data_IF_250462396152
#
_entry.id   IF_250462396152
#
_cell.length_a   1.000
_cell.length_b   1.000
_cell.length_c   1.000
_cell.angle_alpha   90.00
_cell.angle_beta   90.00
_cell.angle_gamma   90.00
#
_symmetry.space_group_name_H-M   'P 1'
#
loop_
_entity.id
_entity.type
_entity.pdbx_description
1 polymer ?
#
# COMPACT_ATOMS: atom_id res chain seq x y z
N UNK A 1 -1.03 1.25 -16.35
CA UNK A 1 -0.29 1.49 -15.55
C UNK A 1 1.20 1.30 -16.38
N UNK A 2 1.70 2.17 -15.92
CA UNK A 2 3.53 2.48 -16.17
C UNK A 2 4.36 1.87 -15.29
N UNK A 3 4.86 0.48 -15.84
CA UNK A 3 5.71 -0.49 -14.92
C UNK A 3 7.12 0.62 -15.01
N UNK A 4 7.72 0.58 -16.08
CA UNK A 4 8.62 1.39 -15.45
C UNK A 4 8.92 2.84 -15.00
N UNK A 5 7.94 3.82 -15.46
CA UNK A 5 7.72 4.70 -14.25
C UNK A 5 7.59 4.80 -12.85
N UNK A 6 6.95 3.48 -12.65
CA UNK A 6 6.98 2.83 -11.04
C UNK A 6 7.84 2.26 -10.82
N UNK A 7 8.46 1.68 -11.19
CA UNK A 7 10.08 0.82 -11.33
C UNK A 7 10.99 1.97 -10.75
N UNK A 8 11.43 3.18 -11.50
CA UNK A 8 11.91 4.45 -11.58
C UNK A 8 11.83 4.82 -10.76
N UNK A 9 10.26 5.27 -10.08
CA UNK A 9 10.23 6.20 -9.09
C UNK A 9 10.15 5.43 -7.57
N UNK A 10 10.01 4.05 -7.25
CA UNK A 10 10.08 3.29 -6.54
C UNK A 10 11.63 3.35 -5.83
N UNK A 11 12.88 3.09 -7.02
CA UNK A 11 14.19 3.25 -6.99
C UNK A 11 14.54 4.50 -6.14
N UNK A 12 14.26 5.58 -6.65
CA UNK A 12 13.85 7.07 -6.21
C UNK A 12 13.47 6.54 -4.70
N UNK A 13 12.92 6.56 -3.92
CA UNK A 13 12.06 6.35 -2.72
C UNK A 13 12.51 5.59 -2.19
N UNK A 14 13.21 4.70 -2.46
CA UNK A 14 12.80 2.82 -1.92
C UNK A 14 14.72 3.11 -0.73
N UNK A 15 14.84 4.19 0.12
CA UNK A 15 16.19 4.51 1.05
C UNK A 15 16.19 3.45 2.17
N UNK A 16 17.26 3.05 2.16
CA UNK A 16 17.84 1.65 3.41
C UNK A 16 17.20 1.95 4.70
N UNK A 17 17.36 0.64 5.51
CA UNK A 17 16.57 0.54 6.38
C UNK A 17 15.08 0.53 6.81
N UNK A 18 14.24 0.16 5.63
CA UNK A 18 13.00 0.77 4.95
C UNK A 18 12.34 2.04 5.15
N UNK A 19 13.61 2.95 4.56
CA UNK A 19 12.80 4.29 5.25
C UNK A 19 11.57 4.74 4.26
N UNK A 20 11.48 4.59 2.98
CA UNK A 20 9.95 4.71 2.61
C UNK A 20 8.88 4.25 3.60
N UNK A 21 8.78 2.96 4.34
CA UNK A 21 7.81 2.59 4.78
C UNK A 21 7.23 3.00 5.86
N UNK A 22 8.58 3.21 6.47
CA UNK A 22 9.00 4.26 8.21
C UNK A 22 8.28 5.55 8.28
N UNK A 23 8.32 5.95 6.88
CA UNK A 23 8.13 7.08 7.20
C UNK A 23 6.62 7.55 6.74
N UNK A 24 6.06 6.34 5.97
CA UNK A 24 4.40 6.07 5.21
C UNK A 24 4.11 6.13 6.72
N UNK A 25 4.21 5.23 8.15
CA UNK A 25 4.13 5.33 9.09
C UNK A 25 3.58 6.22 9.54
N UNK A 26 4.97 6.54 9.79
CA UNK A 26 4.81 8.43 10.69
C UNK A 26 4.03 9.26 10.19
N UNK A 27 3.60 8.99 8.49
CA UNK A 27 2.35 9.86 8.06
C UNK A 27 1.35 9.31 8.44
N UNK A 28 1.04 8.06 8.24
CA UNK A 28 -0.46 7.51 8.58
C UNK A 28 -0.51 7.67 10.03
N UNK A 29 -0.19 7.69 10.82
CA UNK A 29 -0.29 7.51 12.35
C UNK A 29 -0.45 9.23 12.90
N UNK A 30 -0.12 9.96 12.07
CA UNK A 30 0.07 11.40 12.52
C UNK A 30 -1.73 11.61 11.76
N UNK A 31 -1.98 11.90 10.28
CA UNK A 31 -3.31 11.73 10.14
C UNK A 31 -4.09 11.07 10.36
N UNK A 32 -3.94 9.97 10.32
CA UNK A 32 -4.80 8.83 10.98
C UNK A 32 -5.05 8.13 12.18
N UNK A 33 -5.00 9.11 12.89
CA UNK A 33 -4.82 8.19 14.31
C UNK A 33 -5.71 6.84 15.02
N UNK A 34 -6.70 7.50 14.40
CA UNK A 34 -7.94 5.73 15.04
C UNK A 34 -7.01 4.66 13.93
N UNK A 35 -6.08 4.32 13.32
CA UNK A 35 -6.15 3.24 12.76
C UNK A 35 -5.19 2.33 13.06
N UNK A 36 -3.91 3.37 14.08
CA UNK A 36 -2.88 2.97 14.94
C UNK A 36 -3.13 1.63 15.93
N UNK A 37 -4.82 1.66 16.45
CA UNK A 37 -5.03 0.27 17.21
C UNK A 37 -4.48 -1.20 16.09
N UNK A 38 -5.04 -1.10 14.78
CA UNK A 38 -4.68 -2.46 14.04
C UNK A 38 -3.41 -2.69 13.94
N UNK A 39 -2.49 -1.79 13.92
CA UNK A 39 -1.00 -1.89 13.73
C UNK A 39 -0.11 -2.68 15.30
N UNK A 40 0.49 -3.46 14.83
CA UNK A 40 1.53 -3.81 15.68
C UNK A 40 2.72 -2.54 16.50
N UNK A 41 2.97 -2.91 18.02
CA UNK A 41 4.19 -2.31 18.43
C UNK A 41 5.27 -1.92 17.80
N UNK A 42 5.80 -3.59 16.75
CA UNK A 42 6.81 -3.83 15.90
C UNK A 42 6.06 -3.08 14.83
N UNK A 43 6.51 -1.88 14.75
CA UNK A 43 6.56 -1.23 13.41
C UNK A 43 7.85 -1.52 12.26
N UNK A 44 8.30 -1.53 13.02
CA UNK A 44 9.88 -1.57 12.19
C UNK A 44 9.56 -3.18 11.55
N UNK A 45 9.37 -4.03 12.24
CA UNK A 45 8.81 -5.57 11.26
C UNK A 45 7.74 -5.11 10.00
N UNK A 46 6.68 -4.42 10.74
CA UNK A 46 5.94 -4.12 9.84
C UNK A 46 6.03 -3.05 8.39
N UNK A 47 7.34 -2.40 8.86
CA UNK A 47 7.53 -1.50 7.73
C UNK A 47 8.30 -2.38 6.57
N UNK A 48 9.43 -3.29 7.05
CA UNK A 48 9.84 -3.93 6.48
C UNK A 48 8.82 -5.34 5.98
N UNK A 49 7.60 -5.88 6.26
CA UNK A 49 6.56 -6.50 5.49
C UNK A 49 6.41 -5.77 4.59
N UNK A 50 5.77 -4.28 4.31
CA UNK A 50 5.24 -3.49 3.62
C UNK A 50 5.76 -3.25 2.14
N UNK A 51 7.27 -3.19 2.64
CA UNK A 51 8.14 -2.67 1.76
C UNK A 51 8.53 -3.89 0.27
N UNK A 52 8.48 -5.21 1.38
CA UNK A 52 8.98 -6.65 0.53
C UNK A 52 7.27 -6.40 -0.12
N UNK A 53 6.23 -6.15 0.09
CA UNK A 53 4.64 -6.04 -0.56
C UNK A 53 5.00 -5.46 -1.31
N UNK A 54 5.90 -4.27 -1.38
CA UNK A 54 5.09 -3.01 -2.76
C UNK A 54 6.08 -3.87 -3.80
N UNK A 55 7.74 -4.05 -3.75
CA UNK A 55 8.31 -4.56 -4.31
C UNK A 55 8.08 -5.51 -5.21
N UNK A 56 7.32 -6.74 -4.79
CA UNK A 56 6.55 -7.48 -5.22
C UNK A 56 5.09 -7.27 -6.13
N UNK A 57 4.25 -6.32 -5.90
CA UNK A 57 3.64 -6.02 -7.03
C UNK A 57 4.18 -5.02 -7.62
N UNK A 58 5.13 -4.41 -7.74
CA UNK A 58 5.78 -4.16 -8.87
C UNK A 58 6.35 -4.73 -9.40
N UNK A 59 7.25 -5.91 -8.93
CA UNK A 59 8.20 -6.91 -9.89
C UNK A 59 7.63 -7.64 -10.55
N UNK A 60 5.85 -7.83 -10.29
CA UNK A 60 4.64 -8.71 -10.69
C UNK A 60 3.42 -7.54 -12.00
N UNK A 61 3.91 -6.94 -11.97
CA UNK A 61 3.16 -6.14 -12.58
C UNK A 61 1.87 -6.21 -14.10
N UNK A 62 2.57 -7.50 -14.36
CA UNK A 62 2.49 -8.14 -15.97
C UNK A 62 2.44 -9.01 -15.50
N UNK A 63 1.90 -9.63 -14.10
CA UNK A 63 1.51 -11.12 -13.74
C UNK A 63 -0.19 -10.91 -13.11
N UNK A 64 -1.15 -10.81 -14.19
CA UNK A 64 -2.78 -10.52 -13.70
C UNK A 64 -3.03 -11.40 -12.74
N UNK A 65 -2.50 -13.00 -12.57
CA UNK A 65 -3.13 -14.00 -12.23
C UNK A 65 -2.18 -14.00 -10.97
N UNK A 66 -0.77 -14.21 -10.75
CA UNK A 66 -0.75 -13.34 -9.48
C UNK A 66 -1.01 -12.53 -8.87
N UNK A 67 -0.85 -11.10 -9.25
CA UNK A 67 -1.57 -9.85 -8.77
C UNK A 67 -3.19 -10.32 -8.04
N UNK A 68 -3.92 -10.88 -8.98
CA UNK A 68 -5.59 -11.37 -8.74
C UNK A 68 -5.38 -12.54 -6.78
N UNK A 69 -4.52 -13.27 -7.69
CA UNK A 69 -4.48 -14.70 -6.42
C UNK A 69 -3.74 -13.86 -4.71
N UNK A 70 -2.68 -13.59 -4.69
CA UNK A 70 -2.11 -13.15 -4.12
C UNK A 70 -2.81 -11.66 -3.06
N UNK A 71 -2.87 -10.62 -3.94
CA UNK A 71 -3.93 -9.70 -3.46
C UNK A 71 -4.98 -9.97 -2.61
N UNK A 72 -5.88 -11.03 -3.34
CA UNK A 72 -6.95 -11.37 -3.33
C UNK A 72 -6.68 -11.93 -1.70
N UNK A 73 -6.59 -12.92 -1.37
CA UNK A 73 -5.56 -13.54 -0.17
C UNK A 73 -5.27 -12.86 0.81
N UNK A 74 -4.11 -11.62 0.04
CA UNK A 74 -4.26 -10.58 1.33
C UNK A 74 -5.12 -9.87 1.70
N UNK A 75 -6.52 -9.39 1.08
CA UNK A 75 -7.37 -8.57 1.44
C UNK A 75 -8.37 -9.55 2.18
N UNK A 76 -8.56 -10.96 1.75
CA UNK A 76 -9.33 -11.87 2.84
C UNK A 76 -8.66 -11.59 3.74
N UNK A 77 -7.20 -11.60 4.47
CA UNK A 77 -6.98 -11.20 6.14
C UNK A 77 -7.00 -10.00 6.57
N UNK A 78 -6.81 -9.27 5.82
CA UNK A 78 -7.34 -7.47 6.19
C UNK A 78 -8.43 -7.37 6.39
N UNK A 79 -9.30 -8.02 5.73
CA UNK A 79 -10.93 -8.08 6.33
C UNK A 79 -11.11 -8.88 7.89
N UNK A 80 -10.43 -9.91 8.09
CA UNK A 80 -9.80 -10.29 9.13
C UNK A 80 -9.32 -9.37 10.19
N UNK A 81 -8.35 -8.47 10.18
CA UNK A 81 -7.93 -7.43 11.02
C UNK A 81 -8.73 -6.24 11.00
N UNK A 82 -9.99 -6.26 10.45
CA UNK A 82 -11.12 -5.37 10.68
C UNK A 82 -10.71 -3.71 10.21
N UNK A 83 -9.65 -4.04 8.59
CA UNK A 83 -9.53 -3.34 7.88
C UNK A 83 -10.51 -2.75 7.05
N UNK A 84 -11.36 -1.74 6.63
CA UNK A 84 -12.44 -0.71 5.85
C UNK A 84 -11.73 -0.79 5.03
N UNK A 85 -13.04 -0.37 3.36
CA UNK A 85 -12.69 0.04 2.70
C UNK A 85 -12.29 1.65 2.88
N UNK A 86 -12.42 2.42 3.77
CA UNK A 86 -12.23 3.75 3.53
C UNK A 86 -10.78 3.97 4.33
N UNK A 87 -10.22 2.87 5.25
CA UNK A 87 -9.08 2.99 5.08
C UNK A 87 -8.07 2.64 4.31
N UNK A 88 -8.27 2.33 2.79
CA UNK A 88 -7.35 2.16 1.46
C UNK A 88 -7.26 3.49 1.09
N UNK A 89 -8.16 4.65 1.28
CA UNK A 89 -7.58 5.99 0.63
C UNK A 89 -6.70 6.46 1.73
N UNK A 90 -6.92 6.19 3.38
CA UNK A 90 -6.31 6.67 3.86
C UNK A 90 -4.65 6.20 3.48
N UNK A 91 -4.38 5.15 3.23
CA UNK A 91 -3.32 4.08 2.90
C UNK A 91 -2.45 4.83 1.80
N UNK A 92 -3.70 4.80 0.29
CA UNK A 92 -3.05 5.55 -0.94
C UNK A 92 -2.05 6.97 -0.62
N UNK A 93 -2.98 7.93 0.21
CA UNK A 93 -2.98 9.48 0.43
C UNK A 93 -1.56 9.01 1.50
N UNK A 94 -1.71 8.93 2.18
CA UNK A 94 -0.38 8.76 3.41
C UNK A 94 1.16 8.10 2.47
N UNK A 95 0.79 6.66 1.58
CA UNK A 95 2.12 6.31 0.91
C UNK A 95 2.72 7.40 0.18
N UNK A 96 1.82 7.79 -0.85
CA UNK A 96 2.31 8.93 -2.05
C UNK A 96 2.60 10.00 -1.25
N UNK A 97 2.22 10.63 -0.22
CA UNK A 97 2.52 11.94 0.68
C UNK A 97 3.99 11.98 0.62
N UNK A 98 4.52 10.18 1.60
CA UNK A 98 5.85 9.33 2.01
C UNK A 98 6.55 9.81 0.73
N UNK A 99 6.06 9.20 -0.24
CA UNK A 99 7.22 9.00 -1.52
C UNK A 99 7.07 10.41 -2.32
N UNK A 100 6.79 11.40 -2.46
CA UNK A 100 6.26 12.98 -2.66
C UNK A 100 7.71 13.85 -1.70
N UNK A 101 7.89 13.73 -0.11
CA UNK A 101 8.33 14.14 0.32
C UNK A 101 9.75 13.49 0.23
N UNK A 102 10.26 12.59 0.09
CA UNK A 102 11.35 11.59 0.03
C UNK A 102 11.90 11.90 -1.34
N UNK A 103 11.13 11.92 -2.74
CA UNK A 103 11.49 11.81 -3.34
C UNK A 103 12.27 13.60 -4.06
N UNK A 104 11.48 14.38 -3.46
CA UNK A 104 12.02 15.94 -3.40
C UNK A 104 11.66 16.36 -4.62
N UNK A 105 12.71 17.22 -5.16
CA UNK A 105 12.45 17.85 -6.83
C UNK A 105 12.53 16.99 -7.64
N UNK A 106 13.45 15.88 -7.69
CA UNK A 106 13.27 14.64 -8.44
C UNK A 106 11.82 14.04 -8.66
N UNK A 107 10.81 13.59 -7.28
CA UNK A 107 9.42 13.38 -7.88
C UNK A 107 8.70 14.49 -8.37
N UNK A 108 7.99 13.81 -9.86
CA UNK A 108 7.06 14.44 -10.38
C UNK A 108 5.92 14.60 -10.27
N UNK A 109 4.61 15.31 -10.99
CA UNK A 109 3.26 15.10 -10.73
C UNK A 109 2.84 13.38 -11.75
N UNK A 110 3.65 13.15 -12.67
CA UNK A 110 3.26 11.66 -13.35
C UNK A 110 3.27 10.55 -12.47
N UNK A 111 4.68 10.99 -11.43
CA UNK A 111 5.10 9.71 -10.72
C UNK A 111 3.73 9.61 -9.70
N UNK A 112 3.38 10.92 -9.01
CA UNK A 112 1.86 11.16 -8.45
C UNK A 112 0.69 9.87 -8.82
N UNK A 113 0.51 10.37 -10.01
CA UNK A 113 -0.49 9.77 -10.87
C UNK A 113 -0.26 8.31 -11.03
N UNK A 114 0.87 7.95 -11.04
CA UNK A 114 1.04 6.91 -11.70
C UNK A 114 1.18 5.80 -10.09
N UNK A 115 1.64 6.25 -9.17
CA UNK A 115 1.39 5.81 -7.66
C UNK A 115 -0.27 5.32 -7.63
N UNK A 116 -1.31 6.87 -7.46
CA UNK A 116 -2.57 6.53 -7.04
C UNK A 116 -3.49 5.49 -7.99
N UNK A 117 -2.95 5.69 -9.03
CA UNK A 117 -3.41 4.40 -9.96
C UNK A 117 -3.27 3.16 -9.68
N UNK A 118 -1.90 2.91 -9.25
CA UNK A 118 -1.66 1.79 -8.66
C UNK A 118 -1.90 1.33 -7.30
N UNK A 119 -2.12 1.87 -6.42
CA UNK A 119 -2.38 1.69 -5.19
C UNK A 119 -4.04 2.22 -5.28
N UNK A 120 -4.62 2.52 -5.98
CA UNK A 120 -6.02 1.97 -6.48
C UNK A 120 -6.31 0.72 -6.80
N UNK A 121 -5.53 0.55 -7.75
CA UNK A 121 -5.51 -1.07 -8.34
C UNK A 121 -5.45 -2.24 -7.12
N UNK A 122 -4.50 -1.83 -6.86
CA UNK A 122 -4.12 -3.04 -5.54
C UNK A 122 -5.11 -3.02 -4.54
N UNK A 123 -5.74 -1.87 -3.86
CA UNK A 123 -6.95 -1.64 -3.17
C UNK A 123 -7.98 -2.27 -3.91
N UNK A 124 -8.34 -2.19 -5.15
CA UNK A 124 -9.60 -2.90 -5.35
C UNK A 124 -9.73 -4.19 -5.87
N UNK A 125 -8.42 -4.84 -6.23
CA UNK A 125 -7.87 -6.62 -6.28
C UNK A 125 -7.98 -6.85 -4.44
N UNK A 126 -7.47 -6.45 -3.45
CA UNK A 126 -7.69 -6.20 -2.24
C UNK A 126 -9.18 -6.83 -1.47
N UNK A 127 -10.00 -5.80 -2.16
CA UNK A 127 -11.04 -5.50 -1.86
C UNK A 127 -11.93 -7.04 -2.31
N UNK A 128 -11.41 -7.20 -3.47
CA UNK A 128 -12.62 -8.60 -4.47
C UNK A 128 -12.18 -9.80 -2.99
N UNK A 129 -11.13 -9.93 -2.50
CA UNK A 129 -10.85 -10.78 -1.10
C UNK A 129 -11.55 -10.51 -0.01
N UNK A 130 -12.37 -9.71 -0.53
CA UNK A 130 -12.99 -9.83 1.16
C UNK A 130 -14.22 -10.99 1.32
N UNK A 131 -14.70 -10.79 2.18
CA UNK A 131 -15.37 -11.43 2.40
C UNK A 131 -17.21 -11.14 2.00
N UNK A 132 -18.10 -11.55 1.49
CA UNK A 132 -19.35 -10.48 0.72
C UNK A 132 -20.07 -10.41 1.82
N UNK A 133 -20.93 -9.64 2.37
CA UNK A 133 -21.72 -9.54 3.24
C UNK A 133 -22.78 -9.88 3.55
N UNK A 134 -22.47 -10.97 3.73
CA UNK A 134 -23.32 -12.05 3.69
C UNK A 134 -22.62 -13.21 4.94
N UNK A 135 -22.51 -12.72 6.05
CA UNK A 135 -22.83 -14.07 7.26
C UNK A 135 -23.06 -13.52 9.01
N UNK A 136 -23.66 -12.07 8.77
CA UNK A 136 -24.73 -11.04 10.03
C UNK A 136 -25.86 -11.37 9.98
N UNK A 137 -26.23 -12.46 9.41
CA UNK A 137 -28.27 -12.81 9.47
C UNK A 137 -27.93 -14.33 9.40
N UNK A 138 -27.87 -15.22 10.58
CA UNK A 138 -28.10 -16.39 10.69
C UNK A 138 -28.44 -16.96 12.25
#
# INVERSE_FOLDING_TARGET
MDAELLETSLALVDTPDDGLTRHFYAILFQRHPTVRPLFSEDTARQAKMLRSAIISVVDHLDDPVWLTETLGELGARHAGWGVVADMYDAVTECMVAAMVELGGEAWTPQMTDAWVEALDAVSGLMLLGYPADSDLAS
#
